data_IF_945942024744
#
_entry.id   IF_945942024744
#
_cell.length_a   1.000
_cell.length_b   1.000
_cell.length_c   1.000
_cell.angle_alpha   90.00
_cell.angle_beta   90.00
_cell.angle_gamma   90.00
#
_symmetry.space_group_name_H-M   'P 1'
#
loop_
_entity.id
_entity.type
_entity.pdbx_description
1 polymer ?
#
# COMPACT_ATOMS: atom_id res chain seq x y z
N UNK A 1 4.95 4.21 -19.23
CA UNK A 1 5.13 3.44 -17.42
C UNK A 1 4.15 2.37 -17.50
N UNK A 2 4.38 1.23 -16.80
CA UNK A 2 2.98 0.07 -16.85
C UNK A 2 3.10 0.01 -15.48
N UNK A 3 2.09 -0.05 -15.18
CA UNK A 3 1.32 -0.24 -13.63
C UNK A 3 0.82 -1.41 -13.53
N UNK A 4 0.99 -2.38 -12.61
CA UNK A 4 0.69 -3.67 -12.40
C UNK A 4 -0.09 -3.37 -11.20
N UNK A 5 -1.56 -3.89 -10.78
CA UNK A 5 -1.94 -3.91 -9.82
C UNK A 5 -2.78 -4.94 -9.31
N UNK A 6 -2.51 -5.68 -8.26
CA UNK A 6 -2.69 -6.57 -7.59
C UNK A 6 -3.72 -6.87 -6.32
N UNK A 7 -4.55 -7.45 -6.08
CA UNK A 7 -4.96 -7.52 -5.22
C UNK A 7 -6.15 -8.99 -4.59
N UNK A 8 -5.62 -8.61 -3.13
CA UNK A 8 -6.89 -10.29 -2.85
C UNK A 8 -8.39 -9.71 -2.26
N UNK A 9 -9.15 -10.11 -2.91
CA UNK A 9 -10.76 -9.92 -2.95
C UNK A 9 -11.34 -11.63 -3.32
N UNK A 10 -12.33 -12.05 -2.28
CA UNK A 10 -12.92 -13.00 -2.63
C UNK A 10 -14.20 -12.88 -3.60
N UNK A 11 -14.28 -12.85 -5.01
CA UNK A 11 -15.81 -12.34 -5.12
C UNK A 11 -16.63 -13.94 -5.63
N UNK A 12 -18.12 -13.69 -5.56
CA UNK A 12 -18.97 -14.83 -6.18
C UNK A 12 -18.86 -14.65 -7.44
N UNK A 13 -19.47 -15.75 -7.84
CA UNK A 13 -19.48 -16.47 -9.29
C UNK A 13 -20.62 -14.96 -9.90
N UNK A 14 -20.06 -14.77 -11.24
CA UNK A 14 -21.19 -13.52 -12.04
C UNK A 14 -20.57 -12.09 -11.28
N UNK A 15 -19.68 -12.01 -10.43
CA UNK A 15 -18.74 -10.67 -10.11
C UNK A 15 -17.75 -10.22 -10.53
N UNK A 16 -17.61 -8.89 -10.71
CA UNK A 16 -16.20 -8.13 -11.78
C UNK A 16 -16.00 -7.44 -10.53
N UNK A 17 -14.38 -7.47 -10.15
CA UNK A 17 -14.10 -6.05 -9.67
C UNK A 17 -13.33 -5.41 -10.41
N UNK A 18 -13.35 -4.53 -10.34
CA UNK A 18 -13.38 -2.94 -11.27
C UNK A 18 -11.98 -2.00 -10.58
N UNK A 19 -11.18 -1.57 -10.63
CA UNK A 19 -10.32 -0.78 -10.54
C UNK A 19 -10.71 0.83 -10.99
N UNK A 20 -10.89 2.04 -10.08
CA UNK A 20 -11.57 3.12 -10.44
C UNK A 20 -10.37 4.04 -10.15
N UNK A 21 -10.00 4.93 -11.18
CA UNK A 21 -8.79 5.74 -11.01
C UNK A 21 -9.27 6.75 -11.14
N UNK A 22 -8.93 7.86 -10.34
CA UNK A 22 -9.48 9.36 -10.64
C UNK A 22 -8.18 10.09 -11.12
N UNK A 23 -8.57 10.78 -11.90
CA UNK A 23 -7.58 11.96 -12.11
C UNK A 23 -8.00 13.35 -11.84
N UNK A 24 -7.30 14.15 -12.02
CA UNK A 24 -7.80 15.72 -11.65
C UNK A 24 -8.28 16.13 -13.12
N UNK A 25 -9.24 16.52 -13.14
CA UNK A 25 -10.32 17.24 -13.80
C UNK A 25 -11.05 16.41 -14.80
N UNK A 26 -11.03 15.04 -14.78
CA UNK A 26 -10.69 13.67 -15.69
C UNK A 26 -11.96 13.11 -15.33
N UNK A 27 -12.56 12.76 -16.51
CA UNK A 27 -13.38 11.62 -15.97
C UNK A 27 -12.86 10.29 -15.12
N UNK A 28 -13.72 9.75 -14.00
CA UNK A 28 -13.02 8.41 -13.96
C UNK A 28 -13.07 7.34 -14.65
N UNK A 29 -11.46 6.45 -14.63
CA UNK A 29 -11.04 5.65 -15.87
C UNK A 29 -11.41 4.20 -14.33
N UNK A 30 -12.19 3.50 -15.65
CA UNK A 30 -12.50 1.94 -14.95
C UNK A 30 -12.14 1.15 -15.37
N UNK A 31 -11.27 0.00 -14.75
CA UNK A 31 -10.22 -1.04 -15.36
C UNK A 31 -11.19 -2.41 -14.90
N UNK A 32 -11.47 -2.92 -15.92
CA UNK A 32 -11.95 -4.17 -15.16
C UNK A 32 -10.78 -5.57 -14.97
N UNK A 33 -10.71 -5.69 -13.92
CA UNK A 33 -9.65 -6.85 -13.37
C UNK A 33 -9.78 -8.45 -14.02
N UNK A 34 -8.96 -8.96 -14.07
CA UNK A 34 -8.54 -10.48 -14.17
C UNK A 34 -8.55 -11.15 -13.36
N UNK A 35 -8.97 -12.44 -13.05
CA UNK A 35 -8.74 -13.36 -12.40
C UNK A 35 -8.91 -14.79 -12.88
N UNK A 36 -8.34 -15.58 -12.07
CA UNK A 36 -8.29 -17.25 -12.57
C UNK A 36 -8.79 -18.07 -11.41
N UNK A 37 -9.14 -17.58 -10.38
CA UNK A 37 -9.73 -18.09 -9.14
C UNK A 37 -10.84 -17.38 -8.15
N UNK A 38 -11.25 -16.00 -8.75
CA UNK A 38 -12.07 -14.80 -8.02
C UNK A 38 -11.27 -14.95 -6.73
N UNK A 39 -9.93 -15.13 -6.28
CA UNK A 39 -9.58 -14.23 -4.51
C UNK A 39 -8.29 -13.36 -5.59
N UNK A 40 -7.61 -13.77 -6.24
CA UNK A 40 -6.06 -12.73 -7.02
C UNK A 40 -7.12 -11.80 -7.94
N UNK A 41 -7.14 -11.33 -8.33
CA UNK A 41 -7.29 -10.05 -9.56
C UNK A 41 -6.06 -9.52 -9.70
N UNK A 42 -6.06 -8.71 -11.11
CA UNK A 42 -4.82 -8.06 -11.55
C UNK A 42 -5.67 -7.53 -12.80
N UNK A 43 -4.55 -6.29 -13.40
CA UNK A 43 -5.01 -5.46 -13.82
C UNK A 43 -3.80 -4.70 -14.25
N UNK A 44 -3.14 -4.59 -15.60
CA UNK A 44 -2.34 -3.49 -16.19
C UNK A 44 -2.62 -2.32 -16.42
N UNK A 45 -2.30 -1.47 -16.39
CA UNK A 45 -2.46 0.02 -16.68
C UNK A 45 -1.58 0.84 -17.10
N UNK A 46 -1.63 0.59 -18.54
CA UNK A 46 -0.22 1.82 -19.51
C UNK A 46 -0.67 2.81 -19.40
N UNK A 47 0.39 3.97 -19.11
CA UNK A 47 0.32 5.44 -18.72
C UNK A 47 1.35 6.29 -19.50
N UNK A 48 0.78 6.81 -20.67
CA UNK A 48 1.82 7.34 -21.80
C UNK A 48 2.41 8.82 -20.88
N UNK A 49 1.87 9.33 -20.45
CA UNK A 49 2.21 10.82 -19.23
C UNK A 49 1.29 10.57 -17.95
N UNK A 50 2.49 9.69 -17.06
CA UNK A 50 1.90 9.94 -15.77
C UNK A 50 2.11 11.42 -15.18
N UNK A 51 0.90 11.53 -14.60
CA UNK A 51 0.84 12.57 -13.22
C UNK A 51 1.59 12.62 -12.23
N UNK A 52 1.90 13.35 -11.22
CA UNK A 52 2.29 12.67 -9.80
C UNK A 52 1.96 12.15 -9.42
N UNK A 53 0.34 12.11 -8.74
CA UNK A 53 -0.06 11.51 -8.42
C UNK A 53 -1.19 10.50 -8.50
N UNK A 54 -1.83 9.70 -8.22
CA UNK A 54 -3.36 9.25 -8.41
C UNK A 54 -3.81 8.68 -7.18
N UNK A 55 -5.49 8.89 -7.30
CA UNK A 55 -6.16 8.51 -6.14
C UNK A 55 -6.99 7.31 -6.92
N UNK A 56 -7.51 6.19 -6.39
CA UNK A 56 -8.17 5.49 -6.76
C UNK A 56 -8.65 4.23 -5.71
N UNK A 57 -9.58 3.73 -6.06
CA UNK A 57 -10.37 2.77 -5.52
C UNK A 57 -10.71 1.03 -5.90
N UNK A 58 -11.33 0.31 -5.22
CA UNK A 58 -11.89 -0.68 -5.71
C UNK A 58 -13.39 -0.86 -5.25
N UNK A 59 -14.30 -1.04 -6.65
CA UNK A 59 -15.53 -1.69 -6.90
C UNK A 59 -15.78 -3.15 -7.24
N UNK A 60 -16.76 -3.53 -6.67
CA UNK A 60 -17.50 -4.78 -7.32
C UNK A 60 -18.73 -4.73 -8.33
N UNK A 61 -18.59 -5.32 -9.21
CA UNK A 61 -20.02 -4.96 -10.11
C UNK A 61 -20.34 -5.97 -10.41
N UNK A 62 -21.38 -6.72 -10.79
CA UNK A 62 -22.31 -7.57 -11.19
C UNK A 62 -23.26 -6.68 -12.39
N UNK A 63 -23.28 -7.24 -13.20
CA UNK A 63 -24.28 -7.15 -15.04
C UNK A 63 -23.83 -5.45 -15.26
N UNK A 64 -22.77 -4.92 -14.93
CA UNK A 64 -22.22 -3.49 -15.20
C UNK A 64 -22.80 -2.70 -14.10
N UNK A 65 -23.54 -3.49 -12.88
CA UNK A 65 -24.12 -2.58 -11.76
C UNK A 65 -23.11 -2.70 -10.73
N UNK A 66 -22.42 -1.97 -9.86
CA UNK A 66 -21.90 -1.29 -8.80
C UNK A 66 -22.32 -1.63 -7.63
N UNK A 67 -22.25 -3.42 -6.94
CA UNK A 67 -22.92 -4.19 -5.88
C UNK A 67 -22.55 -3.71 -4.70
N UNK A 68 -20.92 -2.94 -4.52
CA UNK A 68 -20.23 -3.28 -3.47
C UNK A 68 -18.98 -1.93 -3.73
N UNK A 69 -18.47 -1.26 -2.85
CA UNK A 69 -17.43 -0.37 -3.25
C UNK A 69 -16.57 -0.39 -1.69
N UNK A 70 -15.24 -0.11 -2.06
CA UNK A 70 -14.36 0.09 -0.91
C UNK A 70 -14.81 1.19 0.17
N UNK A 71 -14.01 1.32 0.83
CA UNK A 71 -14.60 2.46 2.32
C UNK A 71 -13.91 4.11 1.22
N UNK A 72 -14.91 4.40 0.34
CA UNK A 72 -14.60 6.16 -0.10
C UNK A 72 -13.71 7.01 -0.07
N UNK A 73 -14.27 7.16 2.24
CA UNK A 73 -13.20 7.81 2.67
C UNK A 73 -11.78 8.27 2.54
N UNK A 74 -11.19 7.35 2.61
CA UNK A 74 -9.91 6.75 2.47
C UNK A 74 -9.28 6.01 1.34
N UNK A 75 -9.22 6.66 0.28
CA UNK A 75 -8.95 6.23 -1.55
C UNK A 75 -7.35 5.63 -1.36
N UNK A 76 -7.26 4.82 -2.00
CA UNK A 76 -5.53 4.57 -2.15
C UNK A 76 -4.89 5.40 -2.91
N UNK A 77 -3.77 5.62 -2.67
CA UNK A 77 -2.78 7.10 -3.43
C UNK A 77 -1.96 6.42 -4.29
N UNK A 78 -1.49 7.06 -4.95
CA UNK A 78 -0.52 6.33 -5.73
C UNK A 78 0.51 7.73 -6.14
N UNK A 79 1.50 7.86 -5.43
CA UNK A 79 2.50 8.64 -6.06
C UNK A 79 3.46 8.29 -6.33
N UNK A 80 3.69 9.30 -8.07
CA UNK A 80 5.00 8.87 -8.90
C UNK A 80 5.79 9.94 -8.83
N UNK A 81 6.27 10.87 -7.59
CA UNK A 81 6.91 11.80 -8.14
C UNK A 81 8.57 11.55 -7.55
N UNK A 82 8.39 9.84 -7.88
CA UNK A 82 10.33 9.82 -7.48
C UNK A 82 10.57 8.57 -8.27
N UNK A 83 10.57 8.45 -9.33
CA UNK A 83 10.60 7.44 -10.03
C UNK A 83 10.95 7.33 -11.92
N UNK A 84 11.77 7.17 -12.40
CA UNK A 84 11.91 6.95 -13.71
C UNK A 84 11.72 5.25 -13.89
N UNK A 85 10.88 4.41 -12.74
CA UNK A 85 10.72 3.65 -13.29
C UNK A 85 9.67 3.19 -14.44
N UNK A 86 10.19 2.65 -15.43
CA UNK A 86 9.33 1.79 -16.48
C UNK A 86 8.01 1.07 -16.32
N UNK A 87 8.44 0.10 -15.02
CA UNK A 87 6.98 -0.69 -14.42
C UNK A 87 6.83 -0.10 -12.70
N UNK A 88 5.92 -0.34 -12.56
CA UNK A 88 5.53 -0.60 -10.75
C UNK A 88 4.73 -1.64 -11.10
N UNK A 89 4.81 -2.37 -9.70
CA UNK A 89 3.36 -2.94 -9.16
C UNK A 89 2.89 -2.76 -7.65
N UNK A 90 1.65 -2.94 -7.82
CA UNK A 90 0.87 -2.14 -6.81
C UNK A 90 -0.01 -3.82 -6.01
N UNK A 91 0.26 -3.51 -4.71
CA UNK A 91 -0.38 -4.64 -3.99
C UNK A 91 -0.99 -3.89 -3.01
N UNK A 92 -2.55 -4.42 -2.81
CA UNK A 92 -3.67 -4.02 -2.58
C UNK A 92 -4.14 -4.77 -1.15
N UNK A 93 -5.16 -3.88 -0.50
CA UNK A 93 -5.50 -5.05 0.51
C UNK A 93 -7.16 -4.04 0.23
N UNK A 94 -8.35 -5.19 0.09
CA UNK A 94 -9.53 -4.33 0.34
C UNK A 94 -9.62 -3.61 1.48
N UNK A 95 -10.01 -2.30 1.69
CA UNK A 95 -10.44 -1.63 2.66
C UNK A 95 -12.03 -1.70 2.98
N UNK A 96 -11.76 -1.80 4.44
CA UNK A 96 -13.09 -1.77 4.97
C UNK A 96 -13.27 -0.18 5.60
N UNK A 97 -14.63 -0.46 6.31
CA UNK A 97 -14.55 0.71 7.33
C UNK A 97 -14.36 0.53 8.34
N UNK A 98 -13.24 0.69 9.10
CA UNK A 98 -12.85 0.43 10.66
C UNK A 98 -13.55 1.20 11.22
N UNK A 99 -13.40 0.37 12.77
CA UNK A 99 -13.99 0.54 14.10
C UNK A 99 -14.00 2.37 14.41
N UNK A 100 -12.94 2.66 14.26
CA UNK A 100 -11.87 3.74 14.73
C UNK A 100 -11.93 4.59 13.09
N UNK A 101 -13.01 4.51 12.37
CA UNK A 101 -12.95 4.99 11.31
C UNK A 101 -13.56 6.74 11.75
N UNK A 102 -13.50 7.56 12.98
CA UNK A 102 -13.93 8.71 13.18
C UNK A 102 -12.45 9.30 13.30
N UNK A 103 -11.41 8.54 13.69
CA UNK A 103 -10.25 9.02 13.65
C UNK A 103 -9.25 9.49 11.76
N UNK A 104 -10.28 9.46 10.69
CA UNK A 104 -9.62 9.47 9.74
C UNK A 104 -10.89 11.26 9.11
N UNK A 105 -11.61 11.30 10.33
CA UNK A 105 -12.45 12.69 9.97
C UNK A 105 -11.61 13.43 10.01
N UNK A 106 -11.98 14.58 8.97
CA UNK A 106 -11.20 16.00 8.99
C UNK A 106 -11.29 16.80 10.40
N UNK A 107 -12.24 16.66 11.47
CA UNK A 107 -12.21 16.81 12.77
C UNK A 107 -10.83 16.26 13.16
N UNK A 108 -10.65 15.38 12.93
CA UNK A 108 -9.24 14.38 13.78
C UNK A 108 -8.06 14.92 13.09
N UNK A 109 -8.13 14.89 11.31
CA UNK A 109 -6.77 14.92 10.86
C UNK A 109 -6.48 16.29 10.72
N UNK A 110 -7.07 17.39 10.53
CA UNK A 110 -7.19 18.45 10.24
C UNK A 110 -6.82 19.53 11.63
N UNK A 111 -7.79 18.96 12.39
CA UNK A 111 -8.10 19.86 13.53
C UNK A 111 -7.51 19.77 14.34
N UNK A 112 -7.34 18.00 15.31
CA UNK A 112 -6.75 17.65 16.60
C UNK A 112 -5.23 17.45 16.00
N UNK A 113 -5.07 16.91 14.93
CA UNK A 113 -3.60 16.15 14.89
C UNK A 113 -2.56 17.54 14.44
N UNK A 114 -3.25 18.53 13.85
CA UNK A 114 -2.29 19.40 13.00
C UNK A 114 -1.19 18.90 12.61
N UNK A 115 -0.71 17.76 12.00
CA UNK A 115 0.32 17.26 11.56
C UNK A 115 0.52 17.64 9.91
N UNK A 116 1.47 18.06 9.43
CA UNK A 116 1.89 18.54 8.12
C UNK A 116 2.35 17.38 7.82
N UNK A 117 2.37 17.08 6.67
CA UNK A 117 2.95 15.92 5.60
C UNK A 117 4.29 15.64 5.66
N UNK A 118 5.65 14.94 6.39
CA UNK A 118 6.92 14.94 6.01
C UNK A 118 6.80 14.66 4.72
N UNK A 119 8.16 15.64 4.01
CA UNK A 119 8.65 15.25 2.96
C UNK A 119 9.28 14.59 2.57
N UNK A 120 8.96 12.91 2.25
CA UNK A 120 9.92 11.65 2.35
C UNK A 120 10.31 11.78 1.05
N UNK A 121 11.83 11.77 1.20
CA UNK A 121 12.65 11.70 0.14
C UNK A 121 12.60 10.23 -0.47
N UNK A 122 11.72 10.17 -1.53
CA UNK A 122 12.59 9.10 -2.32
C UNK A 122 13.18 7.92 -2.50
N UNK A 123 13.45 7.17 -2.51
CA UNK A 123 14.72 6.71 -2.82
C UNK A 123 14.57 6.11 -4.14
N UNK A 124 16.08 7.02 -4.78
CA UNK A 124 16.26 5.81 -7.00
C UNK A 124 16.60 4.50 -6.70
N UNK A 125 16.04 3.71 -6.30
CA UNK A 125 16.50 2.25 -7.02
C UNK A 125 16.37 2.03 -7.98
N UNK A 126 16.79 1.22 -8.95
CA UNK A 126 16.57 0.43 -9.92
C UNK A 126 15.11 -0.14 -9.84
N UNK A 127 15.02 -1.42 -9.08
CA UNK A 127 13.79 -1.35 -8.83
C UNK A 127 13.27 -1.45 -6.89
N UNK A 128 12.13 -0.76 -7.05
CA UNK A 128 11.41 -0.51 -5.35
C UNK A 128 10.52 -1.37 -5.27
N UNK A 129 10.23 -2.25 -3.70
CA UNK A 129 9.61 -2.47 -3.47
C UNK A 129 8.86 -1.26 -2.18
N UNK A 130 7.63 -1.08 -2.05
CA UNK A 130 7.43 -0.08 -1.30
C UNK A 130 6.05 -0.34 -0.52
N UNK A 131 6.31 -0.43 0.75
CA UNK A 131 4.89 -1.12 1.45
C UNK A 131 4.55 0.28 2.31
N UNK A 132 3.13 0.36 2.29
CA UNK A 132 2.55 1.30 2.99
C UNK A 132 1.41 0.62 3.50
N UNK A 133 1.14 1.61 4.51
CA UNK A 133 0.40 1.08 5.82
C UNK A 133 -0.62 2.12 6.53
N UNK A 134 -1.30 1.97 7.23
CA UNK A 134 -2.22 3.11 7.43
C UNK A 134 -2.12 2.12 9.04
N UNK A 135 -1.68 3.07 9.89
CA UNK A 135 -1.84 2.69 11.48
C UNK A 135 -2.12 4.20 12.43
N UNK A 136 -3.81 3.81 12.77
CA UNK A 136 -4.11 5.04 13.06
C UNK A 136 -4.16 5.30 14.92
N UNK A 137 -3.77 3.59 15.31
CA UNK A 137 -3.75 3.12 16.57
C UNK A 137 -2.42 3.62 17.33
N UNK A 138 -1.29 3.77 16.36
CA UNK A 138 -0.29 4.39 17.46
C UNK A 138 -0.76 5.56 17.88
N UNK A 139 0.00 5.40 19.50
CA UNK A 139 0.20 6.07 20.11
C UNK A 139 1.35 7.64 19.90
N UNK A 140 1.34 8.30 20.90
CA UNK A 140 2.20 9.48 20.84
C UNK A 140 3.38 9.27 21.04
N UNK A 141 4.51 9.62 19.88
CA UNK A 141 5.97 8.82 20.10
C UNK A 141 6.29 7.31 19.71
N UNK A 142 4.88 6.53 19.25
CA UNK A 142 5.12 5.80 18.36
C UNK A 142 5.57 5.69 17.55
N UNK A 143 5.98 4.91 16.71
CA UNK A 143 6.63 4.71 14.99
C UNK A 143 7.01 3.58 14.51
N UNK A 144 6.56 3.37 13.14
CA UNK A 144 6.52 1.72 12.79
C UNK A 144 7.90 1.45 12.04
N UNK A 145 7.81 0.57 12.07
CA UNK A 145 9.05 -0.60 11.37
C UNK A 145 8.65 -1.84 10.57
N UNK A 146 9.45 -2.02 9.80
CA UNK A 146 9.12 -3.55 9.32
C UNK A 146 10.22 -5.06 9.49
N UNK A 147 10.16 -6.03 10.13
CA UNK A 147 10.98 -7.24 10.11
C UNK A 147 10.41 -8.13 9.13
N UNK A 148 10.90 -8.84 8.60
CA UNK A 148 10.82 -9.95 7.96
C UNK A 148 12.03 -11.04 8.14
N UNK A 149 11.46 -11.90 7.29
CA UNK A 149 13.08 -13.51 6.69
C UNK A 149 13.91 -12.65 6.04
N UNK A 150 14.07 -11.37 4.68
CA UNK A 150 14.95 -10.97 4.36
C UNK A 150 16.16 -9.98 5.27
N UNK A 151 17.40 -10.41 4.61
CA UNK A 151 18.39 -9.68 5.28
C UNK A 151 17.92 -7.84 5.41
N UNK A 152 17.05 -7.33 4.38
CA UNK A 152 16.79 -6.05 4.49
C UNK A 152 16.11 -5.88 5.37
N UNK A 153 15.00 -6.85 5.69
CA UNK A 153 13.95 -6.62 6.57
C UNK A 153 14.74 -6.54 8.31
N UNK A 154 16.05 -7.07 8.19
CA UNK A 154 16.62 -6.95 9.12
C UNK A 154 16.20 -8.97 10.12
N UNK A 155 16.36 -9.89 8.83
CA UNK A 155 16.31 -11.14 9.90
C UNK A 155 15.37 -11.73 10.83
N UNK A 156 14.30 -11.35 10.81
CA UNK A 156 13.25 -11.07 12.34
C UNK A 156 14.32 -10.77 13.59
N UNK A 157 15.12 -10.07 13.45
CA UNK A 157 15.75 -9.35 14.50
C UNK A 157 15.03 -7.55 14.44
N UNK A 158 14.61 -7.20 15.86
CA UNK A 158 13.82 -5.73 15.44
C UNK A 158 14.61 -4.78 16.05
N UNK A 159 16.11 -5.43 16.33
CA UNK A 159 17.01 -3.70 16.00
C UNK A 159 17.42 -3.79 14.91
N UNK A 160 17.47 -4.56 13.70
CA UNK A 160 17.85 -4.53 12.67
C UNK A 160 16.00 -3.93 11.60
N UNK A 161 15.14 -3.33 12.03
CA UNK A 161 14.21 -3.01 11.55
C UNK A 161 14.15 -2.51 10.19
N UNK A 162 13.63 -2.36 9.37
CA UNK A 162 13.24 -1.52 8.28
C UNK A 162 12.36 -0.45 8.88
N UNK A 163 12.68 1.02 8.88
CA UNK A 163 12.44 2.17 10.09
C UNK A 163 11.35 2.31 8.62
N UNK A 164 10.02 2.75 9.12
CA UNK A 164 9.40 3.24 8.59
C UNK A 164 9.02 5.23 8.62
N UNK A 165 8.76 6.19 7.37
CA UNK A 165 8.33 7.29 7.83
C UNK A 165 6.92 7.23 7.44
N UNK A 166 6.51 7.90 8.38
CA UNK A 166 5.14 8.88 8.16
C UNK A 166 5.12 9.60 7.00
N UNK A 167 4.24 9.36 5.70
CA UNK A 167 4.03 10.36 5.11
C UNK A 167 2.91 11.23 4.81
N UNK A 168 2.26 10.73 5.46
CA UNK A 168 0.55 11.59 5.50
C UNK A 168 0.19 10.97 7.15
N UNK A 169 -0.91 12.21 7.69
CA UNK A 169 -1.53 11.88 9.30
C UNK A 169 -1.70 9.99 9.11
N UNK A 170 -1.17 8.83 9.57
CA UNK A 170 -1.76 7.24 9.77
C UNK A 170 -0.93 6.53 8.89
N UNK A 171 -0.72 7.40 7.99
CA UNK A 171 0.20 6.88 6.53
C UNK A 171 1.73 6.55 7.24
N UNK A 172 2.04 5.28 6.69
CA UNK A 172 3.78 5.12 6.85
C UNK A 172 4.18 4.15 5.65
N UNK A 173 5.47 4.67 5.00
CA UNK A 173 5.96 4.03 3.81
C UNK A 173 7.45 3.74 4.46
N UNK A 174 7.75 2.90 3.58
CA UNK A 174 8.68 2.35 3.68
C UNK A 174 9.67 1.93 2.32
N UNK A 175 10.50 1.71 1.83
CA UNK A 175 10.97 1.29 0.54
C UNK A 175 12.29 0.12 0.69
N UNK A 176 12.63 -0.33 -0.29
CA UNK A 176 13.55 -1.75 -0.24
C UNK A 176 13.99 -1.39 -1.95
N UNK A 177 15.23 -1.94 -1.91
CA UNK A 177 16.08 -2.18 -3.11
C UNK A 177 15.64 -3.51 -3.31
N UNK A 178 14.53 -3.68 -4.03
CA UNK A 178 14.48 -5.38 -4.85
C UNK A 178 15.44 -5.62 -5.93
N UNK A 179 16.13 -5.41 -6.14
CA UNK A 179 17.22 -6.17 -6.62
C UNK A 179 18.31 -6.49 -5.63
N UNK A 180 18.50 -6.14 -4.38
CA UNK A 180 19.08 -6.63 -3.25
C UNK A 180 18.16 -7.83 -2.36
N UNK A 181 16.90 -8.39 -2.64
CA UNK A 181 16.19 -9.38 -2.08
C UNK A 181 16.79 -10.65 -2.20
N UNK A 182 16.78 -11.65 -1.13
CA UNK A 182 17.28 -12.74 -1.60
C UNK A 182 15.98 -14.02 -2.01
N UNK A 183 15.07 -13.22 -2.02
CA UNK A 183 13.10 -14.35 -2.77
C UNK A 183 12.64 -12.74 -3.10
N UNK A 184 12.25 -13.63 -4.05
CA UNK A 184 10.85 -13.10 -4.24
C UNK A 184 9.92 -12.85 -3.46
N UNK A 185 9.83 -14.20 -2.79
CA UNK A 185 8.67 -14.07 -1.75
C UNK A 185 8.94 -13.47 -0.61
N UNK A 186 8.62 -12.92 0.09
CA UNK A 186 8.69 -12.01 1.16
C UNK A 186 7.45 -12.55 2.12
N UNK A 187 8.23 -12.54 3.68
CA UNK A 187 7.95 -12.83 4.87
C UNK A 187 8.18 -11.79 5.94
N UNK A 188 7.12 -11.53 6.35
CA UNK A 188 7.68 -9.71 7.30
C UNK A 188 6.08 -9.68 8.08
N UNK A 189 6.36 -8.78 9.21
CA UNK A 189 5.17 -8.11 9.93
C UNK A 189 5.94 -6.76 10.27
N UNK A 190 4.88 -6.11 10.71
CA UNK A 190 4.46 -4.33 11.18
C UNK A 190 5.17 -4.57 12.78
N UNK A 191 5.69 -3.97 13.27
CA UNK A 191 6.47 -3.70 15.00
C UNK A 191 6.17 -1.97 15.03
N UNK A 192 5.39 -1.70 16.04
CA UNK A 192 5.68 -0.62 16.77
C UNK A 192 6.74 -0.20 17.36
N UNK A 193 7.15 1.08 17.65
CA UNK A 193 8.75 0.92 18.73
C UNK A 193 8.96 2.32 18.92
N UNK A 194 8.97 2.82 19.78
CA UNK A 194 8.64 3.97 20.75
C UNK A 194 10.34 3.79 21.49
N UNK A 195 11.58 4.93 20.81
CA UNK A 195 12.82 4.98 21.17
C UNK A 195 13.15 5.51 22.76
N UNK A 196 12.30 6.59 22.88
CA UNK A 196 11.98 7.53 24.41
C UNK A 196 11.40 6.37 25.36
N UNK A 197 10.74 5.17 25.41
CA UNK A 197 10.22 4.10 25.94
C UNK A 197 10.42 3.29 26.07
N UNK A 198 11.59 2.59 25.49
CA UNK A 198 12.26 1.30 25.35
C UNK A 198 10.98 0.25 24.56
N UNK A 199 10.01 0.68 23.93
CA UNK A 199 9.29 0.24 23.92
C UNK A 199 8.79 -0.59 21.92
N UNK A 200 8.67 -2.18 22.14
CA UNK A 200 8.42 -2.94 20.79
C UNK A 200 7.33 -3.18 21.04
N UNK A 201 6.29 -3.38 20.24
CA UNK A 201 4.83 -4.24 20.29
C UNK A 201 4.78 -4.57 18.96
N UNK A 202 4.91 -6.29 18.52
CA UNK A 202 4.41 -6.78 17.28
C UNK A 202 2.78 -6.87 16.75
N UNK A 203 3.14 -6.74 15.73
CA UNK A 203 1.95 -7.03 15.07
C UNK A 203 1.57 -8.82 15.79
N UNK A 204 0.26 -8.65 16.07
CA UNK A 204 -0.33 -9.71 16.35
C UNK A 204 -0.69 -10.83 15.64
N UNK A 205 -1.40 -10.63 14.23
CA UNK A 205 -1.88 -11.10 12.68
C UNK A 205 -0.62 -12.79 12.82
N UNK A 206 -0.57 -13.36 11.81
CA UNK A 206 -0.06 -14.76 10.99
C UNK A 206 0.73 -13.36 10.70
N UNK A 207 2.24 -13.55 9.59
CA UNK A 207 3.01 -13.34 9.25
C UNK A 207 2.62 -12.88 7.55
N UNK A 208 2.78 -12.24 7.38
CA UNK A 208 2.62 -11.20 6.21
C UNK A 208 3.34 -11.49 4.81
N UNK A 209 2.76 -11.97 3.87
CA UNK A 209 3.29 -12.92 3.01
C UNK A 209 2.91 -11.91 1.41
N UNK A 210 4.25 -11.36 0.37
CA UNK A 210 3.94 -10.93 -0.72
C UNK A 210 4.84 -12.17 -1.70
N UNK A 211 4.18 -11.97 -3.22
CA UNK A 211 5.22 -12.58 -4.02
C UNK A 211 5.77 -11.88 -5.13
N UNK A 212 6.26 -11.24 -5.32
CA UNK A 212 6.75 -10.38 -6.19
C UNK A 212 6.81 -10.85 -7.33
N UNK A 213 6.85 -10.60 -8.29
CA UNK A 213 6.81 -10.92 -9.86
C UNK A 213 8.21 -11.40 -10.00
N UNK A 214 8.63 -12.29 -11.28
CA UNK A 214 9.31 -12.69 -11.30
C UNK A 214 10.61 -11.69 -11.70
N UNK A 215 11.64 -10.99 -11.13
CA UNK A 215 12.55 -9.93 -11.54
C UNK A 215 13.73 -10.85 -12.51
N UNK A 216 12.85 -10.40 -13.94
CA UNK A 216 14.12 -10.72 -15.09
C UNK A 216 15.14 -9.94 -14.34
N UNK A 217 16.55 -10.50 -14.65
CA UNK A 217 17.59 -10.03 -14.82
C UNK A 217 18.25 -8.93 -15.86
N UNK A 218 17.68 -7.61 -15.82
CA UNK A 218 17.85 -7.16 -17.53
C UNK A 218 19.58 -7.17 -17.56
#
# INVERSE_FOLDING_TARGET
MTIHFHIEYRTVFGEQLVLNIQKEDEEELKLPMATLDGKEWSVDWCVEQPAKSYTYYYSVERDGVVVKTEWLLVKHRLDLTAGKADELTQYDHWKVIPEDAYLYSSAFTDCVNHQAPEEMEMQNYAKTVRLIVRAPQLRDGEKLGVVGADNLLGSWNAEKMLKMTQHTYNEWVAELDAVHLQSNHMEFKFVAYNEKKDSLIWETSMNRTIDLPEMKAG
#
